data_IF_418190228181
#
_entry.id   IF_418190228181
#
_cell.length_a   1.000
_cell.length_b   1.000
_cell.length_c   1.000
_cell.angle_alpha   90.00
_cell.angle_beta   90.00
_cell.angle_gamma   90.00
#
_symmetry.space_group_name_H-M   'P 1'
#
loop_
_entity.id
_entity.type
_entity.pdbx_description
1 polymer ?
#
# COMPACT_ATOMS: atom_id res chain seq x y z
N UNK A 1 -45.01 30.30 1.16
CA UNK A 1 -44.25 30.83 0.38
C UNK A 1 -42.55 30.28 0.93
N UNK A 2 -41.93 28.89 0.15
CA UNK A 2 -41.36 29.08 -0.95
C UNK A 2 -39.98 29.74 -0.22
N UNK A 3 -38.90 28.59 -0.45
CA UNK A 3 -37.26 28.65 -0.27
C UNK A 3 -36.69 29.10 0.93
N UNK A 4 -35.84 28.37 1.78
CA UNK A 4 -34.98 27.09 1.07
C UNK A 4 -33.87 27.98 0.24
N UNK A 5 -32.35 27.27 0.82
CA UNK A 5 -31.46 27.50 0.74
C UNK A 5 -30.49 27.69 1.55
N UNK A 6 -29.48 27.08 2.40
CA UNK A 6 -28.57 26.33 2.04
C UNK A 6 -28.01 25.27 3.26
N UNK A 7 -28.27 24.05 3.96
CA UNK A 7 -26.71 23.50 4.19
C UNK A 7 -25.58 22.51 3.27
N UNK A 8 -25.44 23.03 2.99
CA UNK A 8 -23.37 22.87 1.85
C UNK A 8 -22.27 22.50 2.45
N UNK A 9 -21.83 23.41 3.61
CA UNK A 9 -20.88 23.70 4.38
C UNK A 9 -20.58 22.60 4.62
N UNK A 10 -21.28 21.31 4.82
CA UNK A 10 -20.68 20.40 6.67
C UNK A 10 -20.31 19.04 5.93
N UNK A 11 -20.31 18.98 4.22
CA UNK A 11 -19.95 17.70 3.46
C UNK A 11 -18.79 17.95 2.80
N UNK A 12 -17.77 18.95 2.82
CA UNK A 12 -16.59 18.63 1.95
C UNK A 12 -15.43 18.59 3.62
N UNK A 13 -15.53 18.52 4.70
CA UNK A 13 -14.70 17.90 5.29
C UNK A 13 -14.71 16.82 5.82
N UNK A 14 -15.51 15.84 5.63
CA UNK A 14 -15.01 14.86 6.01
C UNK A 14 -14.69 13.56 5.06
N UNK A 15 -13.75 14.11 3.94
CA UNK A 15 -13.84 13.73 2.52
C UNK A 15 -12.13 13.19 2.33
N UNK A 16 -11.14 13.73 3.56
CA UNK A 16 -10.07 13.69 3.64
C UNK A 16 -9.04 13.12 4.55
N UNK A 17 -10.50 12.40 5.83
CA UNK A 17 -9.52 11.58 6.65
C UNK A 17 -10.07 10.02 6.43
N UNK A 18 -10.84 9.92 6.07
CA UNK A 18 -11.36 8.51 5.48
C UNK A 18 -10.27 7.14 4.41
N UNK A 19 -9.39 8.31 3.89
CA UNK A 19 -8.52 7.20 3.06
C UNK A 19 -7.25 6.47 3.14
N UNK A 20 -7.36 6.52 4.87
CA UNK A 20 -6.37 5.62 5.06
C UNK A 20 -6.70 4.64 6.11
N UNK A 21 -8.05 4.44 6.55
CA UNK A 21 -9.01 3.41 7.62
C UNK A 21 -9.93 2.70 6.78
N UNK A 22 -9.28 1.58 6.69
CA UNK A 22 -9.87 0.17 6.63
C UNK A 22 -10.66 -0.32 4.95
N UNK A 23 -9.92 -0.94 4.68
CA UNK A 23 -10.72 -1.81 3.40
C UNK A 23 -11.71 -2.40 3.71
N UNK A 24 -11.72 -2.63 5.24
CA UNK A 24 -13.30 -3.41 5.49
C UNK A 24 -14.23 -2.17 5.64
N UNK A 25 -14.17 -1.30 6.30
CA UNK A 25 -14.96 -0.34 6.47
C UNK A 25 -15.75 0.43 5.38
N UNK A 26 -15.19 0.45 4.23
CA UNK A 26 -15.72 1.21 2.77
C UNK A 26 -16.69 0.39 2.33
N UNK A 27 -16.24 -1.47 2.64
CA UNK A 27 -16.89 -2.41 2.10
C UNK A 27 -18.35 -2.34 2.96
N UNK A 28 -18.08 -2.36 4.79
CA UNK A 28 -19.28 -2.44 5.12
C UNK A 28 -20.22 -1.25 4.83
N UNK A 29 -19.94 -0.04 5.37
CA UNK A 29 -20.52 1.32 5.16
C UNK A 29 -21.50 1.01 3.66
N UNK A 30 -20.61 0.78 2.45
CA UNK A 30 -21.53 0.28 1.26
C UNK A 30 -22.59 -0.68 1.47
N UNK A 31 -22.76 -1.93 2.15
CA UNK A 31 -23.10 -2.45 2.63
C UNK A 31 -24.84 -2.05 3.05
N UNK A 32 -24.15 -1.26 4.36
CA UNK A 32 -25.36 -0.47 5.17
C UNK A 32 -26.03 0.28 4.45
N UNK A 33 -25.91 1.20 3.35
CA UNK A 33 -26.61 1.97 2.59
C UNK A 33 -27.17 0.88 1.31
N UNK A 34 -26.89 0.09 1.15
CA UNK A 34 -27.62 -0.50 0.20
C UNK A 34 -28.76 -1.58 0.79
N UNK A 35 -28.26 -2.07 1.98
CA UNK A 35 -29.53 -2.78 3.04
C UNK A 35 -30.49 -1.70 3.07
N UNK A 36 -30.06 -0.52 3.81
CA UNK A 36 -31.07 0.51 4.15
C UNK A 36 -31.59 0.76 2.68
N UNK A 37 -31.80 1.10 1.26
CA UNK A 37 -32.22 1.27 0.63
C UNK A 37 -32.88 0.05 -0.11
N UNK A 38 -32.85 -0.93 0.34
CA UNK A 38 -33.59 -2.06 0.12
C UNK A 38 -34.81 -3.02 1.04
N UNK A 39 -34.27 -1.96 2.53
CA UNK A 39 -35.36 -2.37 3.04
C UNK A 39 -36.94 -1.70 3.08
N UNK A 40 -37.15 -1.04 1.79
CA UNK A 40 -38.60 -0.69 1.61
C UNK A 40 -39.33 -2.26 0.78
N UNK A 41 -39.02 -3.14 0.28
CA UNK A 41 -39.96 -4.66 0.48
C UNK A 41 -40.80 -5.02 1.34
N UNK A 42 -41.70 -4.90 0.91
CA UNK A 42 -43.09 -5.32 2.39
C UNK A 42 -42.59 -7.26 2.75
N UNK A 43 -42.52 -7.27 4.13
CA UNK A 43 -42.26 -8.06 4.59
C UNK A 43 -43.92 -9.41 4.23
N UNK A 44 -43.20 -10.10 3.44
CA UNK A 44 -44.41 -11.46 3.13
C UNK A 44 -43.76 -12.50 3.63
N UNK A 45 -44.48 -13.14 4.84
CA UNK A 45 -44.54 -14.68 5.68
C UNK A 45 -43.43 -14.50 6.92
N UNK A 46 -43.34 -15.04 7.48
CA UNK A 46 -42.40 -15.44 8.73
C UNK A 46 -41.27 -16.09 8.87
N UNK A 47 -40.40 -15.50 7.71
CA UNK A 47 -39.24 -16.29 7.48
C UNK A 47 -38.09 -15.20 8.85
N UNK A 48 -37.42 -16.06 9.25
CA UNK A 48 -36.48 -15.20 10.09
C UNK A 48 -35.67 -13.80 9.26
N UNK A 49 -35.25 -12.56 10.04
CA UNK A 49 -34.32 -11.38 9.05
C UNK A 49 -33.07 -12.23 8.56
N UNK A 50 -32.99 -11.29 7.04
CA UNK A 50 -32.22 -12.04 6.55
C UNK A 50 -31.12 -11.25 6.72
N UNK A 51 -29.65 -11.74 7.05
CA UNK A 51 -28.71 -10.82 7.27
C UNK A 51 -28.44 -9.71 5.86
N UNK A 52 -27.84 -8.77 5.57
CA UNK A 52 -27.48 -7.67 4.80
C UNK A 52 -26.82 -8.28 3.58
N UNK A 53 -25.67 -9.69 4.05
CA UNK A 53 -25.14 -10.66 2.64
C UNK A 53 -26.57 -11.43 2.01
N UNK A 54 -27.30 -12.05 2.79
CA UNK A 54 -28.46 -12.78 2.34
C UNK A 54 -29.38 -11.68 1.40
N UNK A 55 -29.74 -10.66 2.11
CA UNK A 55 -30.60 -9.93 1.03
C UNK A 55 -29.62 -9.09 -0.26
N UNK A 56 -28.40 -9.31 0.01
CA UNK A 56 -27.78 -9.06 -1.24
C UNK A 56 -27.54 -9.82 -2.64
N UNK A 57 -27.18 -11.33 -1.99
CA UNK A 57 -27.41 -12.55 -2.66
C UNK A 57 -28.46 -12.38 -3.36
N UNK A 58 -29.81 -12.43 -2.56
CA UNK A 58 -31.23 -12.33 -3.25
C UNK A 58 -31.32 -11.80 -4.23
N UNK A 59 -30.81 -10.39 -3.99
CA UNK A 59 -31.25 -9.23 -5.14
C UNK A 59 -30.49 -9.69 -6.13
N UNK A 60 -29.23 -10.52 -6.17
CA UNK A 60 -28.42 -10.43 -7.76
C UNK A 60 -29.27 -11.73 -8.12
N UNK A 61 -29.52 -12.55 -7.19
CA UNK A 61 -30.13 -14.21 -8.20
C UNK A 61 -31.60 -14.19 -8.00
N UNK A 62 -32.46 -12.73 -7.74
CA UNK A 62 -33.86 -11.91 -7.98
C UNK A 62 -34.57 -13.15 -7.44
N UNK A 63 -34.57 -13.48 -6.29
CA UNK A 63 -34.80 -14.13 -4.74
C UNK A 63 -34.97 -15.97 -4.81
N UNK A 64 -33.92 -16.27 -6.18
CA UNK A 64 -33.76 -17.90 -5.81
C UNK A 64 -32.67 -17.98 -5.04
N UNK A 65 -32.57 -19.56 -4.31
CA UNK A 65 -31.83 -19.89 -3.64
C UNK A 65 -30.61 -20.39 -4.78
N UNK A 66 -29.36 -20.14 -3.79
CA UNK A 66 -28.15 -20.35 -4.44
C UNK A 66 -28.06 -22.21 -5.07
N UNK A 67 -28.87 -22.63 -4.27
CA UNK A 67 -29.21 -24.52 -4.16
C UNK A 67 -30.03 -25.02 -5.68
N UNK A 68 -30.71 -23.77 -6.30
CA UNK A 68 -31.37 -24.04 -7.49
C UNK A 68 -30.55 -23.57 -9.35
N UNK A 69 -29.45 -23.52 -8.41
CA UNK A 69 -28.62 -23.09 -9.76
C UNK A 69 -27.80 -24.07 -9.75
N UNK A 70 -28.12 -24.00 -11.54
CA UNK A 70 -27.22 -25.35 -12.54
C UNK A 70 -25.51 -25.07 -12.43
N UNK A 71 -24.57 -25.69 -12.46
CA UNK A 71 -23.19 -25.12 -12.93
C UNK A 71 -23.03 -24.36 -13.99
N UNK A 72 -24.02 -24.03 -15.10
CA UNK A 72 -23.94 -23.28 -16.48
C UNK A 72 -24.37 -22.09 -16.08
N UNK A 73 -25.45 -21.92 -15.28
CA UNK A 73 -25.56 -20.93 -14.56
C UNK A 73 -24.92 -20.03 -13.31
N UNK A 74 -24.71 -20.74 -12.63
CA UNK A 74 -23.22 -20.53 -11.58
C UNK A 74 -22.37 -20.09 -12.53
N UNK A 75 -21.54 -21.04 -13.30
CA UNK A 75 -20.91 -19.85 -14.37
C UNK A 75 -20.58 -19.06 -15.07
N UNK A 76 -22.18 -18.44 -15.60
CA UNK A 76 -22.48 -17.45 -16.09
C UNK A 76 -22.72 -16.31 -15.58
N UNK A 77 -22.96 -16.80 -14.15
CA UNK A 77 -23.39 -15.51 -13.38
C UNK A 77 -21.78 -14.82 -12.79
N UNK A 78 -20.85 -15.80 -12.74
CA UNK A 78 -19.44 -15.63 -12.51
C UNK A 78 -18.91 -15.36 -13.41
N UNK A 79 -19.07 -15.67 -14.90
CA UNK A 79 -18.11 -15.19 -15.93
C UNK A 79 -17.31 -13.24 -15.91
N UNK A 80 -18.35 -12.58 -15.61
CA UNK A 80 -17.86 -11.24 -15.30
C UNK A 80 -17.23 -10.62 -14.81
N UNK A 81 -16.35 -11.58 -13.32
CA UNK A 81 -15.59 -11.50 -12.73
C UNK A 81 -14.09 -12.39 -13.38
N UNK A 82 -14.76 -14.08 -13.69
CA UNK A 82 -13.50 -14.61 -14.22
C UNK A 82 -12.46 -14.09 -15.33
N UNK A 83 -13.93 -13.27 -16.49
CA UNK A 83 -12.86 -13.01 -17.37
C UNK A 83 -12.03 -11.69 -17.31
N UNK A 84 -12.00 -11.66 -16.88
CA UNK A 84 -11.05 -9.57 -16.48
C UNK A 84 -9.56 -10.32 -16.26
N UNK A 85 -8.79 -9.07 -16.99
CA UNK A 85 -7.25 -9.52 -17.17
C UNK A 85 -6.72 -9.45 -15.18
N UNK A 86 -5.61 -9.71 -15.16
CA UNK A 86 -5.49 -9.96 -13.63
C UNK A 86 -4.30 -9.07 -13.15
N UNK A 87 -4.07 -8.14 -14.29
CA UNK A 87 -3.42 -6.67 -14.31
C UNK A 87 -4.52 -5.45 -14.26
N UNK A 88 -5.36 -5.41 -14.79
CA UNK A 88 -6.47 -4.62 -14.74
C UNK A 88 -6.69 -3.99 -13.26
N UNK A 89 -5.82 -3.31 -12.35
CA UNK A 89 -5.97 -2.33 -11.33
C UNK A 89 -6.77 -1.43 -11.14
N UNK A 90 -8.28 -1.53 -12.23
CA UNK A 90 -8.93 -0.89 -12.17
C UNK A 90 -10.29 -1.34 -11.36
N UNK A 91 -10.02 -2.86 -11.05
CA UNK A 91 -10.35 -3.70 -10.00
C UNK A 91 -11.72 -3.21 -8.42
N UNK A 92 -10.66 -2.34 -8.69
CA UNK A 92 -10.63 -1.60 -6.84
C UNK A 92 -11.43 0.08 -7.13
N UNK A 93 -11.49 0.58 -8.37
CA UNK A 93 -11.51 2.02 -8.25
C UNK A 93 -13.11 2.30 -8.85
N UNK A 94 -13.95 1.90 -8.27
CA UNK A 94 -16.10 1.90 -8.86
C UNK A 94 -17.00 1.08 -8.14
N UNK A 95 -17.65 1.47 -7.34
CA UNK A 95 -18.35 1.51 -6.74
C UNK A 95 -18.53 -0.03 -7.20
N UNK A 96 -19.43 -0.08 -8.68
CA UNK A 96 -19.80 -1.29 -9.60
C UNK A 96 -19.15 -2.26 -9.31
N UNK A 97 -17.79 -2.61 -9.76
CA UNK A 97 -16.91 -3.42 -9.81
C UNK A 97 -16.65 -4.00 -8.41
N UNK A 98 -16.48 -3.37 -7.22
CA UNK A 98 -16.79 -3.85 -5.76
C UNK A 98 -18.08 -4.64 -5.18
N UNK A 99 -19.27 -4.29 -5.87
CA UNK A 99 -20.27 -4.83 -5.79
C UNK A 99 -20.27 -5.91 -6.54
N UNK A 100 -20.02 -5.92 -7.95
CA UNK A 100 -19.79 -7.19 -8.39
C UNK A 100 -18.86 -8.55 -8.03
N UNK A 101 -17.97 -7.82 -7.38
CA UNK A 101 -16.90 -9.06 -6.41
C UNK A 101 -17.06 -9.31 -5.03
N UNK A 102 -18.05 -8.26 -4.52
CA UNK A 102 -18.78 -8.75 -3.34
C UNK A 102 -19.79 -10.03 -3.54
N UNK A 103 -20.77 -9.69 -4.37
CA UNK A 103 -22.05 -10.68 -5.11
C UNK A 103 -21.34 -12.10 -5.64
N UNK A 104 -19.80 -12.09 -6.45
CA UNK A 104 -19.25 -12.70 -6.72
C UNK A 104 -18.70 -13.86 -5.54
N UNK A 105 -18.15 -13.01 -4.54
CA UNK A 105 -17.72 -13.85 -2.82
C UNK A 105 -18.79 -14.82 -2.21
N UNK A 106 -20.08 -13.68 -2.74
CA UNK A 106 -20.86 -14.19 -1.86
C UNK A 106 -21.80 -15.44 -2.61
N UNK A 107 -22.08 -15.65 -3.90
CA UNK A 107 -22.31 -16.69 -4.95
C UNK A 107 -21.17 -17.99 -4.20
N UNK A 108 -20.04 -17.52 -4.52
CA UNK A 108 -18.96 -18.15 -4.32
C UNK A 108 -19.10 -19.41 -2.96
N UNK A 109 -19.00 -18.81 -1.79
CA UNK A 109 -19.36 -18.77 -0.23
C UNK A 109 -20.78 -19.67 -0.69
N UNK A 110 -21.65 -20.05 -0.89
CA UNK A 110 -23.21 -20.30 -1.05
C UNK A 110 -23.89 -20.94 -2.03
N UNK A 111 -23.09 -21.35 -3.32
CA UNK A 111 -22.90 -22.79 -3.86
C UNK A 111 -22.91 -24.11 -3.23
N UNK A 112 -23.87 -24.83 -3.81
CA UNK A 112 -23.29 -26.34 -3.33
C UNK A 112 -22.15 -27.12 -3.86
N UNK A 113 -21.36 -27.95 -2.81
CA UNK A 113 -20.16 -28.47 -3.59
C UNK A 113 -20.28 -29.33 -4.91
N UNK A 114 -20.97 -29.89 -5.11
CA UNK A 114 -21.45 -30.12 -6.73
C UNK A 114 -21.47 -29.65 -7.67
N UNK A 115 -21.91 -28.43 -7.61
CA UNK A 115 -21.98 -27.28 -8.42
C UNK A 115 -21.13 -26.84 -8.72
N UNK A 116 -20.34 -26.36 -7.87
CA UNK A 116 -18.56 -25.75 -7.80
C UNK A 116 -17.89 -26.62 -7.96
N UNK A 117 -17.68 -27.70 -8.24
CA UNK A 117 -17.06 -28.70 -8.48
C UNK A 117 -17.50 -28.72 -10.25
N UNK A 118 -17.90 -28.38 -10.59
CA UNK A 118 -18.65 -28.89 -12.42
C UNK A 118 -18.70 -27.26 -12.57
N UNK A 119 -18.82 -26.40 -11.87
CA UNK A 119 -18.45 -25.06 -12.39
C UNK A 119 -16.93 -24.82 -12.54
N UNK A 120 -16.10 -25.04 -11.79
CA UNK A 120 -14.56 -25.32 -11.81
C UNK A 120 -14.35 -25.75 -12.44
N UNK A 121 -14.84 -26.90 -13.35
CA UNK A 121 -14.28 -27.51 -14.62
C UNK A 121 -14.86 -26.83 -15.40
N UNK A 122 -15.73 -26.04 -16.20
CA UNK A 122 -16.40 -25.36 -16.57
C UNK A 122 -15.11 -24.20 -17.18
N UNK A 123 -14.72 -23.58 -15.65
CA UNK A 123 -14.25 -22.34 -15.84
C UNK A 123 -12.94 -22.69 -16.16
N UNK A 124 -12.35 -23.71 -16.40
CA UNK A 124 -10.94 -24.65 -16.40
C UNK A 124 -10.81 -24.78 -17.90
N UNK A 125 -11.99 -25.45 -18.63
CA UNK A 125 -12.26 -25.95 -19.95
C UNK A 125 -12.51 -24.59 -20.29
N UNK A 126 -13.12 -23.47 -20.20
CA UNK A 126 -13.15 -22.04 -20.89
C UNK A 126 -12.07 -21.19 -21.00
N UNK A 127 -11.73 -20.65 -21.87
CA UNK A 127 -10.56 -19.28 -22.29
C UNK A 127 -10.34 -18.33 -21.02
N UNK A 128 -10.60 -19.12 -19.71
CA UNK A 128 -10.86 -17.98 -19.17
C UNK A 128 -8.85 -18.16 -18.57
N UNK A 129 -8.27 -16.89 -17.64
CA UNK A 129 -7.10 -17.01 -17.69
C UNK A 129 -6.57 -17.88 -16.50
N UNK A 130 -5.99 -18.47 -15.84
CA UNK A 130 -5.38 -19.96 -15.03
C UNK A 130 -5.57 -19.23 -13.77
N UNK A 131 -5.45 -17.70 -13.16
CA UNK A 131 -5.50 -17.05 -11.89
C UNK A 131 -6.95 -17.22 -11.65
N UNK A 132 -7.40 -16.62 -12.30
CA UNK A 132 -9.09 -16.50 -12.13
C UNK A 132 -9.82 -17.69 -11.51
N UNK A 133 -9.32 -18.73 -11.60
CA UNK A 133 -10.02 -20.02 -11.66
C UNK A 133 -9.73 -20.33 -9.91
N UNK A 134 -8.33 -19.60 -9.62
CA UNK A 134 -8.24 -19.89 -8.44
C UNK A 134 -8.66 -19.74 -7.53
N UNK A 135 -9.77 -18.64 -6.99
CA UNK A 135 -10.71 -18.62 -6.06
C UNK A 135 -11.66 -19.47 -5.87
N UNK A 136 -12.17 -19.85 -7.23
CA UNK A 136 -13.01 -21.05 -7.13
C UNK A 136 -13.09 -22.22 -6.71
N UNK A 137 -11.45 -22.51 -7.12
CA UNK A 137 -10.66 -23.74 -6.27
C UNK A 137 -10.48 -23.38 -5.39
N UNK A 138 -10.02 -22.35 -4.35
CA UNK A 138 -10.37 -21.95 -3.30
C UNK A 138 -11.33 -22.14 -2.42
N UNK A 139 -12.34 -21.71 -2.90
CA UNK A 139 -14.09 -21.97 -2.48
C UNK A 139 -14.23 -23.50 -2.35
N UNK A 140 -14.10 -24.68 -3.42
CA UNK A 140 -13.96 -26.04 -3.82
C UNK A 140 -13.29 -26.22 -2.40
N UNK A 141 -11.81 -25.56 -1.61
CA UNK A 141 -10.82 -26.80 -0.82
C UNK A 141 -11.35 -26.63 0.19
N UNK A 142 -12.35 -25.28 0.49
CA UNK A 142 -12.80 -24.95 1.87
C UNK A 142 -13.86 -25.90 2.52
N UNK A 143 -14.56 -26.03 1.44
CA UNK A 143 -15.21 -27.25 1.96
C UNK A 143 -15.32 -29.15 1.81
N UNK A 144 -13.89 -29.34 1.06
CA UNK A 144 -13.62 -30.66 0.65
C UNK A 144 -11.82 -30.82 0.28
N UNK A 145 -11.00 -30.41 1.13
CA UNK A 145 -9.69 -30.11 1.32
C UNK A 145 -9.26 -31.45 0.40
N UNK A 146 -9.22 -32.62 0.69
CA UNK A 146 -8.82 -34.13 0.37
C UNK A 146 -9.39 -34.38 -1.04
N UNK A 147 -10.62 -34.24 -1.45
CA UNK A 147 -11.17 -33.78 -2.55
C UNK A 147 -10.77 -32.95 -3.79
N UNK A 148 -10.65 -31.77 -3.34
CA UNK A 148 -9.65 -31.11 -3.73
C UNK A 148 -8.25 -30.99 -4.36
N UNK A 149 -7.80 -31.64 -3.39
CA UNK A 149 -6.48 -31.68 -3.49
C UNK A 149 -5.91 -33.06 -4.82
N UNK A 150 -7.20 -34.12 -4.40
CA UNK A 150 -6.96 -34.89 -5.84
C UNK A 150 -7.16 -34.27 -6.91
N UNK A 151 -8.58 -33.84 -7.28
CA UNK A 151 -8.51 -32.79 -8.18
C UNK A 151 -7.58 -32.22 -8.64
N UNK A 152 -6.76 -31.10 -7.87
CA UNK A 152 -5.36 -30.30 -8.49
C UNK A 152 -4.12 -31.27 -8.44
N UNK A 153 -4.59 -32.69 -8.30
CA UNK A 153 -3.31 -33.37 -8.42
C UNK A 153 -2.76 -33.75 -10.00
N UNK A 154 -3.49 -33.20 -10.80
CA UNK A 154 -3.74 -33.61 -12.08
C UNK A 154 -3.64 -32.26 -13.48
N UNK A 155 -3.22 -30.99 -12.44
CA UNK A 155 -3.30 -29.62 -12.29
C UNK A 155 -2.13 -29.09 -12.75
N UNK A 156 -1.82 -28.27 -14.30
CA UNK A 156 -0.77 -27.23 -14.04
C UNK A 156 0.08 -26.40 -13.44
N UNK A 157 -0.91 -26.00 -13.17
CA UNK A 157 -0.78 -24.97 -11.85
C UNK A 157 -1.03 -25.49 -9.94
N UNK A 158 -0.65 -26.61 -10.01
CA UNK A 158 -1.57 -27.34 -8.80
C UNK A 158 -0.88 -26.79 -7.52
N UNK A 159 0.37 -26.10 -7.42
CA UNK A 159 0.98 -25.15 -6.37
C UNK A 159 0.61 -23.98 -6.03
N UNK A 160 -0.05 -22.99 -7.09
CA UNK A 160 -0.64 -21.83 -7.29
C UNK A 160 -2.27 -22.36 -6.78
N UNK A 161 -2.86 -23.22 -7.20
CA UNK A 161 -3.97 -23.64 -6.84
C UNK A 161 -4.05 -23.80 -5.40
N UNK A 162 -3.25 -24.70 -5.23
CA UNK A 162 -2.84 -25.12 -3.00
C UNK A 162 -3.04 -23.79 -2.67
N UNK A 163 -1.92 -23.07 -2.77
CA UNK A 163 -1.26 -21.76 -2.57
C UNK A 163 -3.04 -20.89 -2.49
N UNK A 164 -3.61 -20.71 -3.07
CA UNK A 164 -4.55 -19.99 -3.21
C UNK A 164 -5.72 -20.46 -2.37
N UNK A 165 -5.97 -22.13 -2.02
CA UNK A 165 -6.88 -22.51 -0.92
C UNK A 165 -6.44 -22.48 0.27
N UNK A 166 -4.86 -22.36 0.16
CA UNK A 166 -4.35 -22.53 1.67
C UNK A 166 -4.54 -20.48 2.17
N UNK A 167 -4.59 -19.63 0.84
CA UNK A 167 -4.42 -18.08 1.37
C UNK A 167 -6.13 -17.54 1.61
N UNK A 168 -7.21 -18.44 1.34
CA UNK A 168 -8.88 -18.38 2.02
C UNK A 168 -8.45 -19.02 3.35
N UNK A 169 -8.45 -20.50 2.78
CA UNK A 169 -8.34 -20.77 4.55
C UNK A 169 -7.60 -19.82 5.70
N UNK A 170 -6.34 -19.35 5.17
CA UNK A 170 -5.92 -18.40 5.95
C UNK A 170 -6.58 -17.29 6.86
N UNK A 171 -7.89 -16.98 6.18
CA UNK A 171 -8.92 -15.86 5.86
C UNK A 171 -9.92 -16.80 6.88
N UNK A 172 -10.19 -17.71 6.57
CA UNK A 172 -12.04 -18.59 7.61
C UNK A 172 -11.33 -19.29 8.27
N UNK A 173 -10.33 -20.36 8.02
CA UNK A 173 -9.45 -21.27 9.22
C UNK A 173 -8.31 -21.36 9.67
N UNK A 174 -7.47 -20.44 10.00
CA UNK A 174 -6.09 -20.18 10.10
C UNK A 174 -5.86 -21.36 11.02
N UNK A 175 -6.23 -22.14 12.11
CA UNK A 175 -5.51 -23.00 12.54
C UNK A 175 -5.11 -24.30 11.15
N UNK A 176 -6.56 -24.36 10.71
CA UNK A 176 -6.44 -25.56 9.79
C UNK A 176 -5.26 -25.18 8.41
N UNK A 177 -4.83 -23.84 8.17
CA UNK A 177 -4.38 -23.24 7.09
C UNK A 177 -2.63 -23.50 7.54
N UNK A 178 -2.56 -22.96 8.79
CA UNK A 178 -1.12 -23.32 10.25
C UNK A 178 -1.44 -24.51 10.18
N UNK A 179 -1.64 -25.25 9.90
CA UNK A 179 -1.07 -27.06 9.82
C UNK A 179 -0.92 -27.56 8.69
N UNK A 180 -1.12 -26.57 7.52
CA UNK A 180 -1.56 -27.01 6.20
C UNK A 180 0.24 -26.77 5.50
N UNK A 181 0.58 -25.21 6.22
CA UNK A 181 1.84 -24.83 5.88
C UNK A 181 2.95 -25.39 6.21
N UNK A 182 2.91 -26.07 7.82
CA UNK A 182 3.51 -26.99 8.27
C UNK A 182 4.11 -28.29 7.17
N UNK A 183 2.58 -28.69 6.56
CA UNK A 183 3.07 -30.02 5.95
C UNK A 183 3.64 -29.44 4.93
N UNK A 184 3.64 -28.40 4.06
CA UNK A 184 3.93 -27.69 2.96
C UNK A 184 5.35 -27.94 3.23
N UNK A 185 5.91 -27.03 4.32
CA UNK A 185 7.31 -26.33 4.22
C UNK A 185 8.11 -27.88 4.44
N UNK A 186 7.26 -28.84 5.52
CA UNK A 186 8.18 -30.25 5.55
C UNK A 186 8.23 -31.48 4.55
N UNK A 187 7.20 -31.28 3.53
CA UNK A 187 7.20 -32.19 2.69
C UNK A 187 7.87 -32.24 0.75
N UNK A 188 7.32 -30.86 0.98
CA UNK A 188 7.47 -30.30 -0.36
C UNK A 188 8.37 -28.87 -0.32
N UNK A 189 9.38 -28.46 0.88
CA UNK A 189 10.43 -27.67 0.72
C UNK A 189 10.13 -26.54 0.05
N UNK A 190 8.93 -26.35 0.05
CA UNK A 190 8.51 -25.05 -0.60
C UNK A 190 7.88 -23.75 0.59
N UNK A 191 8.58 -22.69 0.64
CA UNK A 191 8.21 -21.79 1.34
C UNK A 191 6.35 -21.27 1.15
N UNK A 192 5.93 -21.24 2.27
CA UNK A 192 4.61 -20.52 1.84
C UNK A 192 4.84 -19.01 1.16
N UNK A 193 3.17 -18.67 0.69
CA UNK A 193 3.76 -17.18 -0.14
C UNK A 193 3.64 -15.98 1.38
N UNK A 194 3.86 -15.32 0.74
CA UNK A 194 4.21 -14.15 1.85
C UNK A 194 2.72 -13.55 2.44
N UNK A 195 2.02 -13.67 1.10
CA UNK A 195 0.44 -13.45 1.64
C UNK A 195 -0.28 -14.35 2.98
N UNK A 196 0.05 -15.34 2.68
CA UNK A 196 -0.54 -16.81 3.12
C UNK A 196 -0.08 -16.22 5.31
N UNK A 197 1.41 -16.08 4.87
CA UNK A 197 2.18 -15.59 6.07
C UNK A 197 1.81 -14.78 7.28
N UNK A 198 1.73 -13.36 6.07
CA UNK A 198 1.28 -12.48 6.35
C UNK A 198 -0.29 -12.13 7.07
N UNK A 199 -1.40 -13.10 6.85
CA UNK A 199 -2.54 -13.29 7.05
C UNK A 199 -2.36 -13.95 8.65
N UNK A 200 -2.04 -15.19 8.62
CA UNK A 200 -1.69 -15.81 9.89
C UNK A 200 -0.16 -14.82 11.23
N UNK A 201 0.17 -14.07 10.51
CA UNK A 201 0.87 -13.54 11.20
C UNK A 201 -0.28 -12.55 12.31
N UNK A 202 -1.10 -12.21 10.92
CA UNK A 202 -2.36 -11.13 11.96
C UNK A 202 -3.03 -11.97 12.96
N UNK A 203 -3.68 -13.54 12.67
CA UNK A 203 -4.25 -13.77 13.20
C UNK A 203 -3.67 -14.63 14.39
N UNK A 204 -2.02 -14.67 14.43
CA UNK A 204 -1.54 -15.49 15.81
C UNK A 204 -1.22 -13.99 16.80
N UNK A 205 -0.84 -12.83 16.16
CA UNK A 205 -0.96 -11.73 17.00
C UNK A 205 -1.81 -11.29 17.83
N UNK A 206 -3.78 -11.92 17.31
CA UNK A 206 -4.71 -11.29 17.77
C UNK A 206 -4.86 -12.05 18.87
N UNK A 207 -3.88 -13.17 19.00
CA UNK A 207 -4.29 -14.00 20.40
C UNK A 207 -3.01 -13.83 20.87
N UNK A 208 -2.40 -12.80 20.86
CA UNK A 208 -0.98 -12.43 21.52
C UNK A 208 0.07 -12.53 21.54
N UNK A 209 1.12 -11.89 21.96
CA UNK A 209 2.49 -11.88 21.62
C UNK A 209 2.82 -13.11 21.50
N UNK A 210 2.81 -14.48 22.64
CA UNK A 210 3.47 -15.59 22.61
C UNK A 210 2.93 -16.85 21.88
N UNK A 211 1.67 -16.48 21.22
CA UNK A 211 1.05 -17.37 20.08
C UNK A 211 2.00 -16.55 18.58
N UNK A 212 1.97 -14.90 18.45
CA UNK A 212 2.50 -14.51 17.48
C UNK A 212 4.23 -15.35 17.32
N UNK A 213 5.26 -14.97 18.43
CA UNK A 213 6.53 -15.54 18.25
C UNK A 213 6.62 -17.04 17.71
N UNK A 214 5.91 -17.84 18.78
CA UNK A 214 5.50 -19.27 18.33
C UNK A 214 5.36 -19.42 17.17
N UNK A 215 4.71 -19.09 16.52
CA UNK A 215 4.21 -19.00 15.07
C UNK A 215 5.18 -18.74 14.05
N UNK A 216 6.10 -17.78 14.50
CA UNK A 216 6.87 -17.04 13.19
C UNK A 216 8.28 -18.15 13.66
N UNK A 217 8.55 -18.58 14.32
CA UNK A 217 9.46 -19.91 15.09
C UNK A 217 9.57 -21.12 14.47
N UNK A 218 7.93 -21.13 13.95
CA UNK A 218 7.69 -22.17 13.08
C UNK A 218 7.90 -22.06 11.74
N UNK A 219 7.89 -21.20 11.38
CA UNK A 219 8.31 -20.58 9.64
C UNK A 219 9.80 -21.17 9.39
N UNK A 220 9.90 -21.94 8.31
CA UNK A 220 11.06 -21.89 8.19
C UNK A 220 11.69 -20.75 6.82
N UNK A 221 13.01 -19.72 7.75
CA UNK A 221 13.70 -18.95 6.26
C UNK A 221 12.79 -17.75 6.34
N UNK A 222 12.18 -17.01 7.25
CA UNK A 222 11.80 -15.78 7.40
C UNK A 222 12.44 -14.93 6.94
N UNK A 223 12.27 -14.19 6.23
CA UNK A 223 13.61 -13.18 5.45
C UNK A 223 14.39 -12.07 6.70
N UNK A 224 15.27 -12.31 6.78
CA UNK A 224 15.90 -11.41 8.12
C UNK A 224 15.58 -9.99 8.18
N UNK A 225 14.52 -9.07 7.30
CA UNK A 225 14.51 -8.24 6.96
C UNK A 225 12.72 -8.02 7.01
N UNK A 226 12.05 -9.53 7.73
CA UNK A 226 11.12 -9.19 7.85
C UNK A 226 10.27 -7.92 8.76
N UNK A 227 9.25 -7.05 7.95
CA UNK A 227 8.47 -5.86 8.84
C UNK A 227 7.35 -6.85 9.38
N UNK A 228 7.49 -6.16 11.21
CA UNK A 228 6.87 -6.58 11.88
C UNK A 228 5.89 -5.33 12.29
N UNK A 229 6.19 -4.03 11.83
CA UNK A 229 5.18 -3.31 12.21
C UNK A 229 3.59 -3.09 12.24
N UNK A 230 3.26 -4.14 10.62
CA UNK A 230 1.84 -4.07 10.32
C UNK A 230 0.85 -4.88 11.43
N UNK A 231 1.56 -6.00 12.26
CA UNK A 231 1.09 -6.49 13.09
C UNK A 231 0.54 -6.13 14.28
N UNK A 232 1.65 -4.75 14.39
CA UNK A 232 1.63 -4.45 15.96
C UNK A 232 -0.29 -4.15 16.36
N UNK A 233 -0.69 -3.42 15.06
CA UNK A 233 -1.92 -2.85 15.40
C UNK A 233 -3.42 -4.49 15.88
N UNK A 234 -2.80 -5.47 15.66
CA UNK A 234 -3.54 -6.46 16.06
C UNK A 234 -3.58 -7.38 16.95
N UNK A 235 -2.20 -7.14 17.76
CA UNK A 235 -1.48 -7.17 19.44
C UNK A 235 -2.56 -6.54 20.34
N UNK A 236 -3.19 -7.58 21.35
CA UNK A 236 -3.82 -6.97 22.51
C UNK A 236 -2.72 -5.73 22.64
N UNK A 237 -3.31 -4.47 22.90
CA UNK A 237 -2.77 -3.19 23.54
C UNK A 237 -1.92 -3.74 24.75
N UNK A 238 -2.39 -4.16 25.94
CA UNK A 238 -1.40 -4.58 26.82
C UNK A 238 -0.39 -5.27 26.82
N UNK A 239 -0.32 -6.13 25.69
CA UNK A 239 0.56 -7.08 25.52
C UNK A 239 2.26 -6.44 24.24
N UNK A 240 1.78 -5.68 23.99
CA UNK A 240 2.63 -4.56 23.52
C UNK A 240 4.19 -4.53 23.67
N UNK A 241 4.15 -3.77 24.99
CA UNK A 241 5.33 -3.97 25.74
C UNK A 241 6.30 -5.21 25.66
N UNK A 242 5.64 -6.38 26.02
CA UNK A 242 6.02 -7.80 26.27
C UNK A 242 6.44 -8.41 24.99
N UNK A 243 5.39 -7.80 23.46
CA UNK A 243 6.09 -8.39 22.75
C UNK A 243 7.37 -7.17 22.12
N UNK A 244 7.62 -6.43 22.21
CA UNK A 244 8.58 -5.79 22.41
C UNK A 244 9.98 -6.05 22.88
N UNK A 245 9.84 -6.16 24.10
CA UNK A 245 10.61 -6.70 24.58
C UNK A 245 11.37 -8.32 23.81
N UNK A 246 10.48 -8.80 23.65
CA UNK A 246 10.67 -10.65 23.04
C UNK A 246 11.29 -10.47 21.63
N UNK A 247 10.93 -9.22 20.76
CA UNK A 247 11.65 -8.56 19.60
C UNK A 247 12.84 -8.34 19.52
N UNK A 248 13.23 -7.53 20.66
CA UNK A 248 14.56 -7.35 21.52
C UNK A 248 15.26 -8.53 21.64
N UNK A 249 14.89 -9.26 22.58
CA UNK A 249 15.48 -10.29 23.00
C UNK A 249 15.66 -11.04 22.06
N UNK A 250 15.59 -11.35 20.78
CA UNK A 250 15.70 -12.28 20.13
C UNK A 250 16.69 -11.76 18.86
N UNK A 251 17.21 -10.69 18.73
CA UNK A 251 17.93 -9.49 18.23
C UNK A 251 17.22 -9.26 16.61
N UNK A 252 16.23 -9.76 16.82
CA UNK A 252 15.01 -9.22 15.38
C UNK A 252 15.70 -7.48 15.57
N UNK A 253 15.34 -6.74 16.55
CA UNK A 253 15.38 -5.32 16.55
C UNK A 253 16.85 -5.02 15.41
N UNK A 254 17.69 -5.79 16.07
CA UNK A 254 19.41 -5.18 15.03
C UNK A 254 19.59 -5.85 13.58
N UNK A 255 19.19 -6.88 13.91
CA UNK A 255 19.11 -7.13 11.87
C UNK A 255 17.98 -6.11 11.29
N UNK A 256 16.78 -5.89 12.10
CA UNK A 256 16.31 -5.09 11.68
C UNK A 256 16.34 -3.62 11.34
N UNK A 257 17.43 -2.85 12.51
CA UNK A 257 17.78 -1.66 12.40
C UNK A 257 18.89 -1.37 11.08
N UNK A 258 19.54 -2.47 10.14
CA UNK A 258 20.10 -2.48 9.12
C UNK A 258 19.44 -2.26 8.02
N UNK A 259 18.07 -2.72 8.05
CA UNK A 259 17.11 -1.80 6.95
C UNK A 259 15.82 -1.35 6.91
N UNK A 260 15.70 -0.22 8.02
CA UNK A 260 14.74 0.78 8.12
C UNK A 260 13.60 0.24 8.52
N UNK A 261 13.36 -1.22 8.21
CA UNK A 261 11.95 -1.67 9.63
C UNK A 261 11.87 -1.56 10.78
N UNK A 262 13.17 -1.77 11.58
CA UNK A 262 13.47 -1.98 12.81
C UNK A 262 12.56 -0.25 13.41
N UNK A 263 13.14 0.47 12.78
CA UNK A 263 13.00 1.91 12.70
C UNK A 263 11.01 2.24 12.59
N UNK A 264 10.45 1.89 11.72
CA UNK A 264 8.86 1.85 11.54
C UNK A 264 8.03 1.13 12.01
N UNK A 265 8.92 0.27 12.40
CA UNK A 265 7.74 -0.17 13.81
C UNK A 265 7.78 0.10 15.26
N UNK A 266 8.99 1.15 15.38
CA UNK A 266 9.24 2.04 16.26
C UNK A 266 8.32 3.16 16.56
N UNK A 267 8.38 3.46 15.35
CA UNK A 267 7.55 4.56 14.94
C UNK A 267 6.28 4.84 15.12
N UNK A 268 5.29 3.40 14.94
CA UNK A 268 3.97 3.17 15.47
C UNK A 268 3.53 3.10 16.56
N UNK A 269 4.76 2.61 17.32
CA UNK A 269 4.52 2.49 18.96
C UNK A 269 4.58 4.09 19.72
N UNK A 270 5.42 4.73 19.00
CA UNK A 270 5.18 6.22 19.53
C UNK A 270 3.89 6.94 19.38
N UNK A 271 2.96 6.38 18.99
CA UNK A 271 1.43 7.13 18.83
C UNK A 271 0.29 6.12 20.10
N UNK A 272 1.08 4.61 20.66
CA UNK A 272 0.19 4.10 21.42
C UNK A 272 1.00 3.97 22.51
N UNK A 273 2.12 3.56 22.75
CA UNK A 273 2.77 3.66 23.76
C UNK A 273 3.85 4.39 23.53
N UNK A 274 4.19 5.88 24.14
CA UNK A 274 5.09 6.55 24.10
C UNK A 274 6.34 6.63 24.94
N UNK A 275 5.92 5.79 26.04
CA UNK A 275 6.86 5.56 27.35
C UNK A 275 7.73 4.73 26.38
N UNK A 276 7.71 3.29 26.34
CA UNK A 276 8.30 2.38 25.83
C UNK A 276 9.55 2.82 23.99
N UNK A 277 8.36 3.85 23.35
CA UNK A 277 9.14 4.41 22.31
C UNK A 277 10.36 5.22 22.63
N UNK A 278 10.54 6.05 24.04
CA UNK A 278 10.96 7.19 24.25
C UNK A 278 12.62 6.25 25.46
N UNK A 279 11.83 5.04 26.18
CA UNK A 279 12.69 4.03 26.57
C UNK A 279 13.81 3.35 25.11
N UNK A 280 12.88 3.57 24.15
CA UNK A 280 13.84 2.54 23.21
C UNK A 280 14.40 3.70 22.09
N UNK A 281 14.12 4.81 21.87
CA UNK A 281 14.85 5.96 21.13
C UNK A 281 16.57 6.45 22.44
N UNK A 282 15.94 6.10 23.60
CA UNK A 282 17.19 6.61 24.87
C UNK A 282 18.17 5.82 24.87
N UNK A 283 18.11 4.44 24.05
CA UNK A 283 19.12 3.28 24.13
C UNK A 283 19.50 2.63 22.99
N UNK A 284 19.09 3.47 21.82
CA UNK A 284 20.14 4.08 20.82
C UNK A 284 21.31 4.92 21.05
N UNK A 285 22.20 4.01 20.09
CA UNK A 285 23.67 5.58 19.76
C UNK A 285 23.02 6.54 19.28
N UNK A 286 24.20 7.93 19.81
CA UNK A 286 23.99 8.95 19.48
C UNK A 286 23.45 9.30 18.04
N UNK A 287 23.99 8.28 16.72
CA UNK A 287 23.59 8.74 15.39
C UNK A 287 22.28 7.92 15.31
N UNK A 288 22.09 6.78 15.44
CA UNK A 288 20.86 6.59 15.41
C UNK A 288 19.54 7.43 16.32
N UNK A 289 19.73 7.51 17.34
CA UNK A 289 18.61 8.61 18.18
C UNK A 289 18.27 10.21 17.30
N UNK A 290 19.51 10.69 16.73
CA UNK A 290 19.33 11.90 15.99
C UNK A 290 18.29 11.31 14.73
N UNK A 291 19.05 10.04 13.96
CA UNK A 291 18.00 10.05 13.01
C UNK A 291 16.57 9.52 13.12
N UNK A 292 16.58 9.11 13.78
CA UNK A 292 14.95 8.21 14.41
C UNK A 292 14.29 9.58 15.33
N UNK A 293 14.83 10.32 15.81
CA UNK A 293 14.33 11.65 15.66
C UNK A 293 13.74 12.58 14.81
N UNK A 294 14.85 12.49 13.69
CA UNK A 294 14.44 13.18 12.40
C UNK A 294 13.06 12.89 11.35
N UNK A 295 13.34 11.73 11.74
CA UNK A 295 11.87 10.55 11.39
C UNK A 295 10.97 10.57 11.69
N UNK A 296 10.61 10.77 12.94
CA UNK A 296 9.90 11.31 13.90
C UNK A 296 8.94 12.64 13.52
N UNK A 297 10.34 13.57 13.69
CA UNK A 297 10.29 14.77 13.32
C UNK A 297 8.83 14.90 11.98
N UNK A 298 9.66 13.97 11.10
CA UNK A 298 9.18 14.37 9.91
C UNK A 298 7.42 13.61 9.72
N UNK A 299 7.46 11.93 10.23
CA UNK A 299 5.97 11.51 10.57
C UNK A 299 5.11 12.70 11.28
N UNK A 300 5.13 13.56 12.62
CA UNK A 300 4.85 14.57 12.90
C UNK A 300 4.46 15.76 12.30
N UNK A 301 5.11 16.14 11.07
CA UNK A 301 4.83 17.07 9.67
C UNK A 301 3.89 16.49 9.20
N UNK A 302 3.49 15.30 8.85
CA UNK A 302 3.14 14.40 7.72
C UNK A 302 1.40 14.82 8.14
N UNK A 303 1.52 14.49 9.74
CA UNK A 303 0.25 14.56 10.62
C UNK A 303 -0.72 15.78 10.66
N UNK A 304 0.17 16.37 10.02
CA UNK A 304 0.05 18.38 10.41
C UNK A 304 0.87 18.69 11.83
N UNK A 305 1.09 18.10 12.41
CA UNK A 305 1.36 18.76 13.98
C UNK A 305 3.10 19.50 13.25
N UNK A 306 2.48 20.62 12.89
CA UNK A 306 4.05 20.98 12.59
C UNK A 306 4.78 21.81 13.83
N UNK A 307 4.30 22.35 14.62
CA UNK A 307 4.90 23.05 15.97
C UNK A 307 6.02 21.41 16.40
N UNK A 308 5.21 20.40 16.97
CA UNK A 308 5.44 19.32 17.15
C UNK A 308 7.24 18.90 16.55
N UNK A 309 6.47 18.70 15.39
CA UNK A 309 7.97 18.65 14.54
C UNK A 309 9.07 19.57 14.29
N UNK A 310 8.89 20.76 14.53
CA UNK A 310 10.13 21.69 14.56
C UNK A 310 10.26 21.83 16.36
N UNK A 311 9.75 21.35 17.40
CA UNK A 311 9.85 20.83 18.54
C UNK A 311 11.35 19.82 18.72
N UNK A 312 10.91 18.70 17.68
CA UNK A 312 12.11 17.90 17.74
C UNK A 312 13.19 17.82 16.74
N UNK A 313 12.45 18.61 15.66
CA UNK A 313 13.87 18.81 14.93
C UNK A 313 15.12 19.42 16.01
N UNK A 314 14.65 21.01 16.81
CA UNK A 314 15.38 21.42 17.17
C UNK A 314 16.06 20.70 18.41
N UNK A 315 15.41 19.67 19.03
CA UNK A 315 15.83 18.96 19.90
C UNK A 315 16.74 17.67 19.17
N UNK A 316 17.20 17.40 18.82
CA UNK A 316 17.47 16.53 17.52
C UNK A 316 18.97 17.22 17.19
N UNK A 317 19.04 18.82 17.32
CA UNK A 317 19.95 19.46 16.73
C UNK A 317 20.68 19.54 18.05
N UNK A 318 20.24 20.33 18.48
CA UNK A 318 20.95 20.61 20.57
C UNK A 318 21.76 19.20 20.84
N UNK A 319 21.11 18.27 20.32
CA UNK A 319 21.66 16.84 20.92
C UNK A 319 23.18 16.59 20.37
N UNK A 320 23.18 17.17 18.83
CA UNK A 320 24.49 16.92 17.93
C UNK A 320 25.61 17.61 17.98
N UNK A 321 26.57 16.44 18.25
CA UNK A 321 28.23 16.56 18.57
C UNK A 321 28.52 17.31 17.32
N UNK A 322 28.93 18.51 17.52
CA UNK A 322 29.56 19.79 16.41
C UNK A 322 30.25 18.59 15.37
N UNK A 323 30.84 17.31 15.50
CA UNK A 323 31.65 16.68 14.69
C UNK A 323 30.60 16.07 13.71
N UNK A 324 29.41 16.09 14.13
CA UNK A 324 28.34 15.19 13.26
C UNK A 324 27.77 15.97 12.12
N UNK A 325 27.81 17.31 12.14
CA UNK A 325 26.56 17.87 11.35
C UNK A 325 26.59 17.38 10.04
N UNK A 326 27.58 16.63 9.73
CA UNK A 326 27.72 16.24 8.27
C UNK A 326 26.45 15.17 8.21
N UNK A 327 26.42 14.38 8.98
CA UNK A 327 25.27 13.66 9.05
C UNK A 327 24.05 14.48 9.00
N UNK A 328 23.67 15.63 9.56
CA UNK A 328 22.61 16.27 9.01
C UNK A 328 22.39 16.80 7.47
N UNK A 329 23.97 16.84 7.11
CA UNK A 329 23.79 17.15 5.43
C UNK A 329 23.35 16.42 4.57
N UNK A 330 24.04 14.85 5.33
CA UNK A 330 23.46 13.63 4.22
C UNK A 330 21.81 13.04 4.55
N UNK A 331 21.48 13.41 5.93
CA UNK A 331 19.69 13.02 5.93
C UNK A 331 19.20 14.14 5.37
N UNK A 332 19.61 15.79 5.18
CA UNK A 332 18.95 16.30 4.57
C UNK A 332 18.79 16.30 2.45
N UNK A 333 20.45 15.76 2.12
CA UNK A 333 20.27 15.11 1.32
C UNK A 333 19.42 14.10 0.69
N UNK A 334 19.12 13.47 2.03
CA UNK A 334 18.25 12.02 1.30
C UNK A 334 16.42 12.41 1.94
N UNK A 335 16.28 13.22 1.99
CA UNK A 335 15.24 13.71 2.68
C UNK A 335 14.06 14.53 1.52
N UNK A 336 12.81 14.33 1.25
CA UNK A 336 11.82 14.26 -0.28
C UNK A 336 11.14 15.64 0.48
N UNK A 337 11.44 16.09 1.52
CA UNK A 337 10.86 16.80 2.50
C UNK A 337 10.81 18.46 1.90
N UNK A 338 11.08 19.24 1.09
CA UNK A 338 11.65 20.76 0.96
C UNK A 338 11.36 21.58 2.68
N UNK A 339 10.32 21.92 2.58
CA UNK A 339 9.84 22.87 3.60
C UNK A 339 10.28 22.26 5.13
N UNK A 340 10.75 20.61 5.33
CA UNK A 340 11.25 20.26 6.55
C UNK A 340 12.81 20.46 6.24
N UNK A 341 13.08 20.12 5.26
CA UNK A 341 14.64 20.82 5.18
C UNK A 341 15.17 22.39 5.22
N UNK A 342 13.92 23.12 4.81
CA UNK A 342 13.80 24.62 5.13
C UNK A 342 13.69 24.67 7.00
N UNK A 343 12.87 24.00 7.85
CA UNK A 343 13.22 24.00 8.56
C UNK A 343 14.49 23.35 9.57
N UNK A 344 15.29 22.47 9.42
CA UNK A 344 16.50 21.99 9.84
C UNK A 344 17.21 23.31 9.27
N UNK A 345 17.39 23.66 7.80
CA UNK A 345 18.35 24.63 7.98
C UNK A 345 18.52 25.81 8.57
N UNK A 346 17.61 26.58 8.73
CA UNK A 346 17.14 27.58 9.10
C UNK A 346 17.39 27.40 11.01
N UNK A 347 17.51 26.21 11.71
CA UNK A 347 17.62 25.72 12.63
C UNK A 347 19.12 25.40 12.98
N UNK A 348 19.92 25.70 12.01
CA UNK A 348 21.10 24.91 12.36
C UNK A 348 22.17 26.22 13.13
N UNK A 349 23.31 26.21 14.10
CA UNK A 349 23.70 27.11 14.66
C UNK A 349 24.84 27.93 13.11
N UNK A 350 24.93 28.81 12.85
CA UNK A 350 25.48 29.91 12.53
C UNK A 350 26.62 29.54 12.02
N UNK A 351 27.57 28.92 12.70
CA UNK A 351 29.26 28.31 12.44
C UNK A 351 28.82 27.27 11.25
N UNK A 352 27.73 26.86 11.14
CA UNK A 352 27.57 25.42 9.95
C UNK A 352 26.31 25.59 9.23
N UNK A 353 26.65 27.28 8.38
CA UNK A 353 26.39 27.21 6.88
C UNK A 353 26.14 26.17 6.55
N UNK A 354 25.46 25.37 6.23
CA UNK A 354 24.70 24.16 4.88
C UNK A 354 24.49 25.16 3.63
N UNK A 355 25.48 25.16 2.85
CA UNK A 355 25.17 26.03 1.43
C UNK A 355 24.81 25.06 0.22
N UNK A 356 24.59 25.70 -0.49
CA UNK A 356 23.43 25.03 -1.53
C UNK A 356 24.56 24.48 -2.15
N UNK A 357 26.07 24.95 -2.13
CA UNK A 357 26.85 23.79 -3.00
C UNK A 357 27.18 22.09 -2.33
N UNK A 358 26.52 22.38 -0.78
CA UNK A 358 26.68 21.12 -0.30
C UNK A 358 25.47 20.35 0.10
N UNK A 359 24.45 20.44 -0.85
CA UNK A 359 23.11 20.00 -0.66
C UNK A 359 22.59 18.93 -2.55
N UNK A 360 24.02 18.60 -2.98
CA UNK A 360 23.92 18.37 -4.42
C UNK A 360 23.68 16.92 -4.00
N UNK A 361 23.38 16.08 -3.54
CA UNK A 361 22.62 14.44 -4.01
C UNK A 361 22.35 14.87 -5.58
N UNK A 362 22.74 13.55 -6.42
CA UNK A 362 21.86 13.24 -7.77
C UNK A 362 20.00 13.78 -7.03
N UNK A 363 19.64 14.61 -7.64
CA UNK A 363 18.01 14.68 -8.19
C UNK A 363 17.13 13.55 -8.62
N UNK A 364 17.38 12.61 -7.89
CA UNK A 364 16.38 11.45 -8.75
C UNK A 364 15.03 12.16 -8.10
N UNK A 365 14.52 12.37 -9.67
CA UNK A 365 13.37 13.44 -9.55
C UNK A 365 12.12 11.89 -9.64
N UNK A 366 12.36 11.24 -8.58
CA UNK A 366 10.62 9.94 -8.87
C UNK A 366 9.40 10.70 -8.25
N UNK A 367 9.30 12.06 -8.43
CA UNK A 367 8.20 12.71 -8.51
C UNK A 367 8.14 14.28 -9.22
N UNK A 368 7.52 14.30 -10.10
CA UNK A 368 7.38 15.27 -10.69
C UNK A 368 7.26 16.95 -9.78
N UNK A 369 6.36 17.08 -8.63
CA UNK A 369 6.05 17.99 -7.96
C UNK A 369 7.29 18.99 -7.35
N UNK A 370 8.56 18.32 -7.09
CA UNK A 370 9.08 18.37 -6.61
C UNK A 370 10.54 19.64 -6.06
N UNK A 371 10.25 19.65 -7.91
CA UNK A 371 11.25 20.84 -8.46
C UNK A 371 10.47 21.93 -7.64
N UNK A 372 9.51 22.56 -7.77
CA UNK A 372 8.45 23.65 -7.50
C UNK A 372 8.78 24.15 -5.99
N UNK A 373 8.83 23.17 -5.09
CA UNK A 373 9.13 22.94 -3.71
C UNK A 373 10.80 23.59 -3.35
N UNK A 374 11.41 23.35 -4.17
CA UNK A 374 12.22 23.92 -3.70
C UNK A 374 13.17 24.85 -4.53
N UNK A 375 12.42 25.79 -4.80
CA UNK A 375 12.34 27.35 -5.19
C UNK A 375 12.30 28.13 -3.72
N UNK A 376 11.63 27.55 -2.63
CA UNK A 376 11.86 28.17 -1.81
C UNK A 376 13.08 28.35 -0.75
N UNK A 377 14.16 27.45 -1.25
CA UNK A 377 15.88 27.60 -0.57
C UNK A 377 16.48 28.63 -1.84
N UNK A 378 15.89 28.96 -2.75
CA UNK A 378 16.80 29.54 -3.83
C UNK A 378 16.62 30.96 -3.37
N UNK A 379 17.57 31.60 -2.81
CA UNK A 379 17.83 33.11 -2.45
C UNK A 379 17.64 34.33 -3.64
N UNK A 380 17.38 33.70 -5.15
CA UNK A 380 17.37 34.69 -5.94
C UNK A 380 16.27 34.39 -6.89
N UNK A 381 15.75 34.98 -7.60
CA UNK A 381 14.82 34.81 -8.67
C UNK A 381 15.66 34.22 -10.10
N UNK A 382 16.80 34.50 -10.35
CA UNK A 382 17.73 33.67 -11.05
C UNK A 382 18.15 32.66 -10.95
N UNK A 383 18.54 32.13 -9.95
CA UNK A 383 18.41 30.78 -9.08
C UNK A 383 17.59 29.93 -9.46
N UNK A 384 16.44 30.75 -9.23
CA UNK A 384 15.00 29.98 -9.26
C UNK A 384 14.52 29.54 -10.71
N UNK A 385 14.72 30.37 -11.50
CA UNK A 385 14.77 30.12 -13.26
C UNK A 385 15.29 29.12 -13.34
N UNK A 386 17.08 29.38 -13.13
CA UNK A 386 17.62 28.09 -13.94
C UNK A 386 17.51 27.04 -13.20
N UNK A 387 16.95 27.07 -12.06
CA UNK A 387 16.46 25.47 -11.43
C UNK A 387 15.61 24.85 -12.50
N UNK A 388 14.49 25.93 -12.47
CA UNK A 388 13.41 24.86 -13.14
C UNK A 388 14.11 24.97 -14.37
N UNK A 389 14.37 25.47 -15.15
CA UNK A 389 15.06 25.48 -16.33
C UNK A 389 16.41 24.31 -16.61
N UNK A 390 16.62 23.56 -15.44
CA UNK A 390 17.64 22.54 -15.48
C UNK A 390 16.71 21.45 -15.71
N UNK A 391 15.64 21.24 -14.56
CA UNK A 391 14.84 20.08 -14.22
C UNK A 391 14.10 20.12 -15.05
N UNK A 392 13.57 21.00 -15.97
CA UNK A 392 13.07 20.24 -17.04
C UNK A 392 13.56 20.22 -18.32
N UNK A 393 15.30 20.32 -18.26
CA UNK A 393 15.68 20.04 -18.89
C UNK A 393 16.41 18.76 -19.31
N UNK A 394 16.21 17.94 -17.38
CA UNK A 394 16.58 17.01 -17.52
C UNK A 394 15.28 15.67 -17.22
N UNK A 395 14.09 16.22 -18.03
CA UNK A 395 13.05 15.14 -17.72
C UNK A 395 13.22 14.74 -19.46
N UNK A 396 13.14 14.05 -19.78
CA UNK A 396 13.73 12.94 -21.17
C UNK A 396 12.37 11.83 -21.40
N UNK A 397 12.73 11.47 -22.88
CA UNK A 397 11.55 10.44 -23.60
C UNK A 397 11.77 9.37 -22.73
N UNK A 398 10.52 9.00 -22.90
CA UNK A 398 10.41 7.36 -21.71
C UNK A 398 10.14 7.75 -20.32
N UNK A 399 10.13 9.18 -19.68
CA UNK A 399 9.61 9.32 -18.28
C UNK A 399 8.08 8.87 -18.42
N UNK A 400 7.44 8.77 -17.06
CA UNK A 400 6.00 8.94 -17.05
C UNK A 400 5.21 9.67 -17.03
N UNK A 401 5.62 10.75 -17.38
CA UNK A 401 4.66 11.80 -17.38
C UNK A 401 3.64 11.78 -18.26
N UNK A 402 2.15 12.22 -18.13
CA UNK A 402 1.24 12.47 -18.63
C UNK A 402 0.91 14.41 -18.91
N UNK A 403 -0.25 14.01 -20.00
CA UNK A 403 -0.80 15.53 -20.15
C UNK A 403 -1.33 16.35 -18.39
N UNK A 404 -1.83 15.41 -17.59
CA UNK A 404 -2.21 16.40 -16.38
C UNK A 404 -1.22 16.62 -15.96
N UNK A 405 0.21 15.51 -15.73
CA UNK A 405 1.62 16.24 -14.75
C UNK A 405 1.64 17.90 -15.38
N UNK A 406 2.00 17.74 -17.01
CA UNK A 406 2.51 19.32 -17.53
C UNK A 406 0.98 20.30 -17.50
N UNK A 407 -0.21 20.36 -17.21
CA UNK A 407 -1.04 21.42 -16.66
C UNK A 407 -0.85 21.82 -14.99
N UNK A 408 -0.50 20.50 -14.19
CA UNK A 408 0.16 20.56 -12.52
C UNK A 408 1.03 21.77 -13.20
N UNK A 409 2.15 21.23 -13.94
CA UNK A 409 3.64 22.22 -13.66
C UNK A 409 3.11 23.69 -14.17
N UNK A 410 2.25 24.09 -15.19
CA UNK A 410 1.98 25.17 -15.95
C UNK A 410 1.10 25.92 -14.09
N UNK A 411 0.02 25.38 -13.57
CA UNK A 411 -0.46 25.86 -13.06
C UNK A 411 0.33 25.85 -11.62
N UNK A 412 1.80 25.12 -11.51
CA UNK A 412 2.12 25.54 -10.10
C UNK A 412 3.08 26.83 -10.88
N UNK A 413 3.65 26.72 -12.04
CA UNK A 413 4.56 27.95 -12.39
C UNK A 413 3.77 29.71 -12.83
N UNK A 414 2.52 29.40 -12.73
CA UNK A 414 1.87 30.63 -12.58
C UNK A 414 1.32 31.26 -10.92
N UNK A 415 1.67 30.34 -9.87
CA UNK A 415 1.45 30.87 -8.78
C UNK A 415 2.87 30.89 -8.18
N UNK A 416 3.82 30.36 -8.80
CA UNK A 416 5.68 30.81 -8.44
C UNK A 416 6.24 31.91 -7.75
N UNK A 417 5.18 33.21 -8.58
CA UNK A 417 5.88 34.26 -8.05
C UNK A 417 6.78 34.97 -9.34
N UNK A 418 6.74 34.26 -10.81
CA UNK A 418 8.02 34.46 -11.67
C UNK A 418 7.29 35.31 -12.90
N UNK A 419 7.70 36.54 -12.84
CA UNK A 419 7.07 37.56 -13.74
C UNK A 419 8.04 37.94 -14.89
N UNK A 420 6.91 38.43 -16.12
CA UNK A 420 8.32 38.88 -17.15
C UNK A 420 9.03 37.82 -18.02
N UNK A 421 10.05 38.15 -18.62
CA UNK A 421 10.97 37.26 -19.44
C UNK A 421 11.40 35.68 -18.85
N UNK A 422 11.64 36.06 -17.51
CA UNK A 422 12.08 34.95 -15.86
C UNK A 422 11.13 33.92 -16.37
N UNK A 423 9.26 34.08 -16.44
CA UNK A 423 8.29 33.42 -16.19
C UNK A 423 8.42 32.71 -17.74
N UNK A 424 8.68 33.71 -18.67
CA UNK A 424 8.43 33.21 -20.29
C UNK A 424 9.87 32.05 -20.52
N UNK A 425 10.54 32.42 -19.84
CA UNK A 425 12.11 31.49 -20.30
C UNK A 425 11.79 30.21 -19.52
N UNK A 426 11.19 30.31 -18.42
CA UNK A 426 10.25 29.14 -17.86
C UNK A 426 9.62 28.41 -18.11
N UNK A 427 8.13 28.94 -19.24
CA UNK A 427 7.54 28.41 -20.01
C UNK A 427 8.29 27.38 -20.81
N UNK A 428 9.10 28.41 -22.06
CA UNK A 428 9.88 27.67 -22.67
C UNK A 428 10.44 26.41 -22.94
N UNK A 429 11.00 26.27 -21.16
CA UNK A 429 11.84 25.17 -20.80
C UNK A 429 10.50 23.67 -20.43
N UNK A 430 9.33 24.02 -19.89
CA UNK A 430 8.45 23.44 -19.67
C UNK A 430 7.71 22.93 -20.93
N UNK A 431 7.77 23.47 -22.29
CA UNK A 431 6.67 23.58 -23.46
C UNK A 431 8.09 22.27 -23.94
N UNK A 432 9.56 22.87 -23.91
CA UNK A 432 10.04 21.75 -24.75
C UNK A 432 10.33 20.53 -23.89
N UNK A 433 9.85 20.13 -22.72
CA UNK A 433 10.35 19.06 -21.67
C UNK A 433 8.95 18.29 -22.40
N UNK A 434 7.63 18.85 -22.51
CA UNK A 434 6.40 18.21 -22.73
C UNK A 434 6.17 18.01 -24.49
N UNK A 435 7.05 18.06 -25.39
CA UNK A 435 7.12 18.34 -26.24
C UNK A 435 8.58 17.38 -26.68
N UNK A 436 9.57 16.97 -25.58
CA UNK A 436 10.09 15.39 -25.81
C UNK A 436 9.54 14.49 -25.11
N UNK A 437 8.99 14.47 -24.25
CA UNK A 437 7.97 12.95 -23.72
C UNK A 437 7.04 12.59 -24.79
N UNK A 438 6.53 13.26 -25.49
CA UNK A 438 5.77 12.92 -26.59
C UNK A 438 6.61 12.55 -27.74
N UNK A 439 7.99 12.86 -28.21
CA UNK A 439 8.31 12.12 -29.51
C UNK A 439 8.47 10.48 -29.21
N UNK A 440 7.66 9.90 -29.56
CA UNK A 440 8.29 9.01 -30.27
C UNK A 440 10.19 8.27 -30.04
N UNK A 441 11.00 7.24 -30.02
CA UNK A 441 12.20 7.00 -29.62
C UNK A 441 12.45 7.26 -30.81
N UNK A 442 13.70 8.46 -30.63
CA UNK A 442 14.31 7.98 -32.35
C UNK A 442 14.60 6.63 -32.93
N UNK A 443 14.42 5.85 -33.76
CA UNK A 443 14.01 4.80 -34.56
C UNK A 443 15.76 4.48 -34.13
N UNK A 444 16.15 3.35 -33.13
CA UNK A 444 17.36 2.62 -32.79
C UNK A 444 18.08 2.45 -34.24
N UNK A 445 18.41 3.06 -34.48
CA UNK A 445 19.98 2.51 -35.51
C UNK A 445 20.19 1.42 -35.40
N UNK A 446 19.92 0.43 -36.27
CA UNK A 446 20.27 -0.68 -35.61
C UNK A 446 22.23 -0.88 -35.56
N UNK A 447 22.52 -0.78 -34.71
CA UNK A 447 24.13 -1.29 -34.59
C UNK A 447 24.07 -2.26 -35.72
N UNK A 448 24.75 -1.85 -36.66
CA UNK A 448 25.40 -3.17 -37.30
C UNK A 448 26.51 -3.37 -36.37
N UNK A 449 26.42 -4.95 -35.95
CA UNK A 449 27.19 -5.71 -34.91
C UNK A 449 28.39 -6.54 -35.80
N UNK A 450 28.33 -5.88 -37.25
CA UNK A 450 29.38 -6.27 -37.78
C UNK A 450 30.54 -5.12 -38.19
N UNK A 451 30.54 -3.99 -37.32
CA UNK A 451 31.51 -3.02 -37.28
C UNK A 451 32.06 -3.43 -35.77
N UNK A 452 31.83 -4.03 -34.66
CA UNK A 452 32.80 -4.50 -34.12
C UNK A 452 34.04 -4.69 -34.44
N UNK A 453 35.37 -4.88 -34.36
CA UNK A 453 36.62 -5.43 -34.03
C UNK A 453 36.24 -6.37 -33.02
N UNK A 454 36.43 -7.72 -33.93
CA UNK A 454 36.90 -8.79 -32.54
C UNK A 454 37.81 -8.59 -32.07
N UNK A 455 38.11 -7.95 -30.89
CA UNK A 455 39.25 -8.44 -30.10
C UNK A 455 39.11 -9.53 -29.03
#
# INVERSE_FOLDING_TARGET
MKLSVLPAATLVLGGAIGFMISRNEVASRTVDEVAAQNTHARPHSGKRPLSASEVVLADFLKGRSPDELTPEEAFQLMRPVLTRHPRDHADQSTRERLMENYQFRLLLNNLPTPVLKVTLDLARDGSIPFPASHEVFAAYAERGWDTAIAWAASQPDKRELISAAISLLAETDPERATLLIGQMNTQEGTPASTEIVSKLMRHHARRGQKEFFAFVKSLPGLPEYFDFSPYLKDLPPGEIPAFLDNYRSNGLEAKARNFSSGGKLMLQVENTHPAEFQKWLDSLDFEEKSRMTFELASKKRSEGKVEESRALIRSALASLPRSEVMYVRSYIEDTRFPQFTADIISMLPDDLKIGRDDLHGDVIMDHPVSMFDDLQFLGTTKEKVNHLISSFGAIYEGDPLGPRDFEMFSHRLEISGLTGTDNDMVREALESARIRVRQPPPERIPIDLDDYPQE
#
